data_IF_707809113011
#
_entry.id   IF_707809113011
#
_cell.length_a   1.000
_cell.length_b   1.000
_cell.length_c   1.000
_cell.angle_alpha   90.00
_cell.angle_beta   90.00
_cell.angle_gamma   90.00
#
_symmetry.space_group_name_H-M   'P 1'
#
loop_
_entity.id
_entity.type
_entity.pdbx_description
1 polymer ?
#
# COMPACT_ATOMS: atom_id res chain seq x y z
N UNK A 1 -25.37 14.74 -9.43
CA UNK A 1 -24.49 13.20 -10.16
C UNK A 1 -23.27 14.24 -10.49
N UNK A 2 -23.24 14.87 -11.46
CA UNK A 2 -21.82 15.32 -12.25
C UNK A 2 -21.26 15.89 -11.29
N UNK A 3 -21.73 16.84 -10.03
CA UNK A 3 -20.30 17.20 -8.89
C UNK A 3 -19.73 16.63 -8.38
N UNK A 4 -20.65 15.31 -7.85
CA UNK A 4 -19.73 14.32 -7.11
C UNK A 4 -18.83 13.71 -7.66
N UNK A 5 -19.25 12.94 -8.84
CA UNK A 5 -17.98 12.37 -10.09
C UNK A 5 -16.93 13.47 -9.83
N UNK A 6 -17.22 14.38 -10.23
CA UNK A 6 -15.92 15.85 -10.93
C UNK A 6 -15.06 15.68 -9.22
N UNK A 7 -15.42 15.76 -7.96
CA UNK A 7 -14.77 15.92 -7.00
C UNK A 7 -14.40 14.55 -6.11
N UNK A 8 -14.96 13.70 -6.86
CA UNK A 8 -14.23 12.48 -6.68
C UNK A 8 -12.72 12.37 -7.43
N UNK A 9 -12.60 12.73 -9.02
CA UNK A 9 -11.78 12.13 -9.81
C UNK A 9 -10.83 13.16 -9.43
N UNK A 10 -11.40 14.65 -8.87
CA UNK A 10 -10.01 15.25 -8.15
C UNK A 10 -9.51 14.77 -7.34
N UNK A 11 -10.32 14.27 -6.01
CA UNK A 11 -9.08 13.55 -5.02
C UNK A 11 -8.63 12.10 -5.53
N UNK A 12 -9.44 11.27 -6.30
CA UNK A 12 -8.59 10.97 -7.47
C UNK A 12 -6.68 11.12 -7.93
N UNK A 13 -6.90 12.61 -8.28
CA UNK A 13 -5.81 13.16 -8.94
C UNK A 13 -5.28 13.46 -8.13
N UNK A 14 -5.27 13.86 -7.01
CA UNK A 14 -4.62 14.67 -5.76
C UNK A 14 -3.80 13.35 -5.69
N UNK A 15 -4.60 12.27 -5.18
CA UNK A 15 -4.00 11.21 -4.19
C UNK A 15 -2.78 10.50 -5.09
N UNK A 16 -2.87 10.90 -6.43
CA UNK A 16 -1.74 10.49 -7.50
C UNK A 16 -0.36 11.27 -7.35
N UNK A 17 -0.69 12.34 -7.13
CA UNK A 17 0.28 13.62 -7.08
C UNK A 17 0.23 12.79 -5.01
N UNK A 18 -0.03 13.22 -4.65
CA UNK A 18 0.85 12.34 -3.22
C UNK A 18 1.22 11.48 -3.41
N UNK A 19 1.15 10.16 -3.80
CA UNK A 19 1.50 9.22 -3.89
C UNK A 19 3.09 9.16 -4.90
N UNK A 20 3.24 9.94 -6.05
CA UNK A 20 4.13 9.79 -6.69
C UNK A 20 4.74 10.84 -6.04
N UNK A 21 5.02 11.68 -5.11
CA UNK A 21 6.04 12.40 -4.60
C UNK A 21 6.27 11.73 -2.81
N UNK A 22 5.75 10.43 -2.83
CA UNK A 22 6.01 9.95 -1.84
C UNK A 22 7.22 9.11 -1.82
N UNK A 23 7.76 8.54 -3.20
CA UNK A 23 8.92 7.92 -3.66
C UNK A 23 10.18 8.81 -3.36
N UNK A 24 10.01 10.11 -3.33
CA UNK A 24 11.06 11.31 -3.70
C UNK A 24 11.33 11.24 -2.05
N UNK A 25 10.26 11.35 -1.06
CA UNK A 25 10.49 11.11 0.39
C UNK A 25 11.08 9.84 0.81
N UNK A 26 10.15 8.66 0.33
CA UNK A 26 11.20 7.41 0.44
C UNK A 26 12.58 6.96 0.16
N UNK A 27 12.95 7.64 -0.92
CA UNK A 27 13.63 7.73 -1.32
C UNK A 27 15.05 8.53 -0.80
N UNK A 28 14.50 9.60 -0.31
CA UNK A 28 15.79 10.29 0.73
C UNK A 28 15.89 10.21 1.80
N UNK A 29 14.61 9.13 2.77
CA UNK A 29 14.51 8.57 4.08
C UNK A 29 15.62 7.72 4.07
N UNK A 30 15.90 6.66 3.05
CA UNK A 30 16.37 5.77 2.85
C UNK A 30 18.03 5.74 2.84
N UNK A 31 18.35 7.19 2.45
CA UNK A 31 19.85 6.79 2.68
C UNK A 31 19.59 7.35 4.33
N UNK A 32 19.05 7.24 5.16
CA UNK A 32 19.16 7.94 6.44
C UNK A 32 18.82 7.15 7.56
N UNK A 33 17.65 6.00 7.21
CA UNK A 33 17.09 5.47 7.80
C UNK A 33 16.85 3.82 6.85
N UNK A 34 17.22 2.98 8.28
CA UNK A 34 17.09 1.36 7.62
C UNK A 34 15.66 1.29 7.41
N UNK A 35 15.54 0.51 6.39
CA UNK A 35 14.04 0.17 5.79
C UNK A 35 12.95 -0.16 6.75
N UNK A 36 13.48 -0.90 7.81
CA UNK A 36 12.38 -1.57 8.71
C UNK A 36 11.62 -0.53 9.70
N UNK A 37 13.05 0.50 9.92
CA UNK A 37 12.64 1.80 10.90
C UNK A 37 11.69 2.19 10.08
N UNK A 38 11.87 2.83 8.99
CA UNK A 38 11.74 3.80 8.39
C UNK A 38 9.57 3.38 8.10
N UNK A 39 9.26 1.86 7.65
CA UNK A 39 8.24 1.35 7.36
C UNK A 39 7.85 1.70 9.13
N UNK A 40 7.80 1.26 9.57
CA UNK A 40 7.63 0.90 11.27
C UNK A 40 7.34 2.27 11.67
N UNK A 41 7.94 3.92 11.55
CA UNK A 41 7.35 5.08 12.13
C UNK A 41 6.65 5.36 11.60
N UNK A 42 6.51 5.55 9.87
CA UNK A 42 5.89 5.84 9.23
C UNK A 42 4.05 4.66 9.22
N UNK A 43 4.00 4.10 9.51
CA UNK A 43 3.02 3.48 9.59
C UNK A 43 2.49 3.44 11.25
N UNK A 44 2.83 3.53 12.20
CA UNK A 44 2.28 4.26 13.42
C UNK A 44 1.80 6.42 13.16
N UNK A 45 3.11 6.42 12.57
CA UNK A 45 2.44 7.82 12.16
C UNK A 45 0.87 7.99 11.62
N UNK A 46 0.83 6.98 10.68
CA UNK A 46 -0.19 6.75 9.97
C UNK A 46 -1.45 6.39 10.74
N UNK A 47 -1.12 5.26 11.36
CA UNK A 47 -2.25 5.11 12.61
C UNK A 47 -2.43 6.70 13.55
N UNK A 48 -1.60 7.49 13.84
CA UNK A 48 -2.03 8.40 14.66
C UNK A 48 -2.58 9.19 14.28
N UNK A 49 -2.42 9.51 12.87
CA UNK A 49 -3.02 10.57 12.05
C UNK A 49 -4.67 9.98 12.08
N UNK A 50 -4.92 8.34 11.74
CA UNK A 50 -6.42 8.19 11.58
C UNK A 50 -7.01 7.86 12.73
N UNK A 51 -6.63 7.83 14.01
CA UNK A 51 -7.04 7.86 15.32
C UNK A 51 -8.50 8.69 15.10
N UNK A 52 -7.85 10.32 15.06
CA UNK A 52 -9.01 11.04 15.37
C UNK A 52 -10.38 10.84 14.62
N UNK A 53 -9.88 10.81 13.78
CA UNK A 53 -10.96 10.32 12.04
C UNK A 53 -12.04 8.63 13.07
N UNK A 54 -11.22 7.99 13.30
CA UNK A 54 -11.59 7.00 13.72
C UNK A 54 -12.80 7.03 14.85
N UNK A 55 -12.06 7.41 15.38
CA UNK A 55 -12.82 7.77 17.13
C UNK A 55 -14.18 8.67 16.86
N UNK A 56 -14.17 9.81 15.76
CA UNK A 56 -15.13 10.39 15.01
C UNK A 56 -16.10 9.60 14.39
N UNK A 57 -16.21 8.98 13.47
CA UNK A 57 -17.25 8.26 13.25
C UNK A 57 -17.71 6.97 13.83
N UNK A 58 -16.96 6.25 14.48
CA UNK A 58 -17.44 5.01 15.67
C UNK A 58 -18.41 5.68 16.55
N UNK A 59 -18.01 7.07 17.12
CA UNK A 59 -18.87 8.11 17.86
C UNK A 59 -20.18 8.07 17.12
N UNK A 60 -20.29 8.38 15.82
CA UNK A 60 -21.08 8.97 14.79
C UNK A 60 -22.00 7.61 14.84
N UNK A 61 -21.69 6.44 14.01
CA UNK A 61 -22.02 5.47 14.11
C UNK A 61 -23.29 4.86 15.34
N UNK A 62 -22.54 4.57 16.01
CA UNK A 62 -22.72 4.18 17.84
C UNK A 62 -24.39 5.40 18.29
N UNK A 63 -23.75 6.77 17.97
CA UNK A 63 -25.14 7.74 18.48
C UNK A 63 -26.33 7.38 17.50
N UNK A 64 -26.12 7.22 15.68
CA UNK A 64 -26.86 6.77 14.89
C UNK A 64 -27.70 5.49 15.01
N UNK A 65 -26.87 4.70 15.37
CA UNK A 65 -27.60 2.95 16.19
C UNK A 65 -28.32 3.27 17.31
N UNK A 66 -28.21 4.12 18.37
CA UNK A 66 -28.90 4.49 19.17
C UNK A 66 -30.03 5.02 18.93
N UNK A 67 -30.21 6.04 17.77
CA UNK A 67 -31.38 6.85 17.85
C UNK A 67 -32.23 5.69 16.83
N UNK A 68 -31.83 4.87 15.79
CA UNK A 68 -32.29 3.90 15.45
C UNK A 68 -33.20 2.80 15.90
N UNK A 69 -32.46 2.65 17.27
CA UNK A 69 -32.92 1.60 18.09
C UNK A 69 -32.44 0.27 17.95
N UNK A 70 -31.02 0.20 16.83
CA UNK A 70 -30.05 -1.11 16.64
C UNK A 70 -28.98 -1.15 17.56
N UNK A 71 -28.58 -2.62 17.24
CA UNK A 71 -27.04 -2.84 17.81
C UNK A 71 -26.09 -2.07 16.94
N UNK A 72 -25.45 -1.44 17.60
CA UNK A 72 -24.28 -1.31 16.96
C UNK A 72 -23.16 -2.54 16.57
N UNK A 73 -23.65 -2.61 14.88
CA UNK A 73 -22.47 -3.34 13.88
C UNK A 73 -21.05 -3.57 14.59
N UNK A 74 -20.92 -4.99 15.46
CA UNK A 74 -19.46 -5.40 15.36
C UNK A 74 -18.59 -5.96 14.70
N UNK A 75 -17.74 -5.49 14.04
CA UNK A 75 -17.16 -5.34 13.05
C UNK A 75 -15.83 -6.92 13.28
N UNK A 76 -16.10 -7.69 14.52
CA UNK A 76 -15.14 -8.50 15.21
C UNK A 76 -15.39 -9.84 15.00
N UNK A 77 -15.35 -10.19 13.18
CA UNK A 77 -15.74 -11.25 12.86
C UNK A 77 -14.24 -12.36 11.87
N UNK A 78 -13.84 -13.31 12.58
CA UNK A 78 -12.84 -14.33 12.00
C UNK A 78 -12.65 -14.01 10.69
N UNK A 79 -13.73 -13.35 10.19
CA UNK A 79 -13.67 -13.23 8.19
C UNK A 79 -12.83 -11.94 8.69
N UNK A 80 -13.36 -10.61 9.17
CA UNK A 80 -12.28 -9.44 9.36
C UNK A 80 -10.83 -9.66 9.79
N UNK A 81 -10.65 -10.03 10.55
CA UNK A 81 -9.14 -10.62 11.44
C UNK A 81 -8.01 -11.32 10.14
N UNK A 82 -8.86 -12.06 9.63
CA UNK A 82 -7.97 -12.81 8.51
C UNK A 82 -7.97 -12.14 7.25
N UNK A 83 -9.02 -11.28 6.44
CA UNK A 83 -9.12 -10.71 5.84
C UNK A 83 -7.49 -9.29 6.10
N UNK A 84 -7.56 -8.60 7.25
CA UNK A 84 -6.66 -8.19 7.58
C UNK A 84 -5.39 -8.06 8.03
N UNK A 85 -5.19 -9.28 8.25
CA UNK A 85 -3.90 -10.07 8.65
C UNK A 85 -3.19 -10.06 7.46
N UNK A 86 -3.94 -11.18 6.15
CA UNK A 86 -3.68 -11.07 4.87
C UNK A 86 -3.05 -9.81 3.99
N UNK A 87 -4.20 -8.95 4.18
CA UNK A 87 -3.79 -7.32 3.38
C UNK A 87 -2.41 -7.07 4.17
N UNK A 88 -2.45 -6.90 5.32
CA UNK A 88 -1.25 -6.49 6.29
C UNK A 88 0.29 -7.15 5.89
N UNK A 89 0.05 -8.19 5.45
CA UNK A 89 1.40 -8.97 5.19
C UNK A 89 2.22 -9.05 3.70
N UNK A 90 0.55 -8.47 2.64
CA UNK A 90 1.12 -8.43 1.42
C UNK A 90 1.55 -6.92 1.26
N UNK A 91 0.57 -5.91 2.13
CA UNK A 91 1.20 -4.72 2.11
C UNK A 91 2.44 -4.20 2.59
N UNK A 92 3.02 -5.03 4.02
CA UNK A 92 4.33 -5.23 4.42
C UNK A 92 5.21 -5.64 3.56
N UNK A 93 5.33 -7.18 3.29
CA UNK A 93 5.79 -7.63 2.09
C UNK A 93 6.53 -6.73 0.55
N UNK A 94 5.34 -6.22 0.05
CA UNK A 94 5.66 -4.76 -0.38
C UNK A 94 6.35 -3.66 0.14
N UNK A 95 5.58 -3.07 1.29
CA UNK A 95 6.51 -1.79 1.46
C UNK A 95 8.35 -2.22 1.96
N UNK A 96 8.84 -3.45 2.52
CA UNK A 96 9.66 -3.42 2.82
C UNK A 96 10.40 -3.78 1.12
N UNK A 97 9.86 -4.75 0.48
CA UNK A 97 11.07 -4.91 -0.66
C UNK A 97 11.24 -3.81 -1.71
N UNK A 98 10.33 -2.61 -1.84
CA UNK A 98 10.39 -1.59 -2.57
C UNK A 98 11.30 -0.55 -1.36
N UNK A 99 10.97 -0.60 -0.33
CA UNK A 99 12.21 0.48 0.52
C UNK A 99 13.53 -0.22 0.70
N UNK A 100 13.89 -1.50 0.23
CA UNK A 100 15.08 -2.08 0.20
C UNK A 100 15.43 -1.92 -1.53
N UNK A 101 14.88 -1.91 -2.29
CA UNK A 101 15.05 -1.58 -3.83
C UNK A 101 15.34 -0.24 -3.92
N UNK A 102 14.69 0.60 -2.93
CA UNK A 102 15.00 2.46 -3.17
C UNK A 102 16.40 2.68 -2.21
N UNK A 103 16.69 1.52 -1.56
CA UNK A 103 18.30 2.40 -1.00
C UNK A 103 19.32 2.60 -2.16
N UNK A 104 19.24 1.78 -3.43
CA UNK A 104 19.98 1.73 -4.52
C UNK A 104 19.12 2.14 -5.85
N UNK A 105 17.96 2.29 -6.21
CA UNK A 105 17.50 2.53 -7.22
C UNK A 105 16.77 4.10 -7.28
N UNK A 106 16.89 4.47 -8.26
CA UNK A 106 16.20 6.09 -8.36
C UNK A 106 14.73 5.88 -8.12
N UNK A 107 14.42 7.05 -7.24
CA UNK A 107 12.96 7.50 -7.13
C UNK A 107 12.42 7.10 -8.39
N UNK A 108 12.63 7.55 -9.60
CA UNK A 108 11.90 7.59 -10.48
C UNK A 108 11.63 6.00 -11.61
N UNK A 109 12.85 5.62 -11.17
CA UNK A 109 12.67 3.88 -11.73
C UNK A 109 12.10 2.83 -11.03
N UNK A 110 11.63 3.43 -9.40
CA UNK A 110 11.36 2.61 -8.94
C UNK A 110 9.64 2.79 -8.85
N UNK A 111 9.05 3.87 -8.64
CA UNK A 111 7.84 4.61 -9.13
C UNK A 111 7.32 3.77 -10.11
N UNK A 112 8.57 3.64 -11.30
CA UNK A 112 7.74 3.22 -12.52
C UNK A 112 7.51 1.78 -12.14
N UNK A 113 8.38 1.38 -12.15
CA UNK A 113 8.41 -0.47 -11.80
C UNK A 113 7.57 -0.82 -10.65
N UNK A 114 7.39 -0.29 -9.80
CA UNK A 114 6.07 -0.26 -9.13
C UNK A 114 4.71 0.10 -9.75
N UNK A 115 4.53 0.77 -10.72
CA UNK A 115 2.81 1.12 -11.90
C UNK A 115 2.65 -0.05 -12.04
N UNK A 116 3.72 -1.25 -12.58
CA UNK A 116 3.30 -2.53 -13.26
C UNK A 116 2.49 -3.28 -12.66
N UNK A 117 1.99 -2.80 -11.19
CA UNK A 117 0.68 -3.83 -10.63
C UNK A 117 -0.82 -3.06 -11.03
N UNK A 118 -0.91 -2.07 -11.89
CA UNK A 118 -1.64 -1.81 -12.48
C UNK A 118 -2.14 -2.65 -13.31
N UNK A 119 -1.35 -3.20 -14.04
CA UNK A 119 -1.42 -4.33 -15.28
C UNK A 119 -1.61 -5.65 -14.48
N UNK A 120 -1.21 -5.98 -13.90
CA UNK A 120 -1.06 -7.16 -12.68
C UNK A 120 -2.24 -7.31 -12.03
N UNK A 121 -2.65 -6.86 -11.47
CA UNK A 121 -4.08 -6.69 -10.48
C UNK A 121 -5.28 -7.13 -11.20
N UNK A 122 -5.43 -6.77 -12.52
CA UNK A 122 -6.71 -7.45 -13.72
C UNK A 122 -5.82 -8.79 -14.22
N UNK A 123 -5.00 -8.98 -14.10
CA UNK A 123 -4.54 -10.51 -14.43
C UNK A 123 -4.28 -11.39 -13.32
N UNK A 124 -4.06 -10.85 -11.96
CA UNK A 124 -4.17 -11.84 -11.47
C UNK A 124 -5.65 -11.55 -10.58
N UNK A 125 -6.67 -11.48 -10.98
CA UNK A 125 -8.17 -11.11 -10.70
C UNK A 125 -8.79 -11.98 -11.88
N UNK A 126 -7.98 -12.02 -13.06
CA UNK A 126 -8.20 -13.27 -14.05
C UNK A 126 -7.93 -14.32 -13.75
N UNK A 127 -6.58 -14.96 -12.95
CA UNK A 127 -6.08 -15.87 -12.80
C UNK A 127 -6.85 -17.06 -11.28
N UNK A 128 -6.96 -15.57 -10.65
CA UNK A 128 -6.87 -16.45 -9.16
C UNK A 128 -8.26 -16.27 -9.05
N UNK A 129 -9.87 -15.49 -9.75
CA UNK A 129 -11.16 -15.82 -9.27
C UNK A 129 -11.60 -15.67 -10.90
N UNK A 130 -11.10 -15.94 -12.25
CA UNK A 130 -11.45 -15.97 -13.35
C UNK A 130 -12.75 -14.85 -13.50
N UNK A 131 -12.46 -13.48 -13.26
CA UNK A 131 -12.89 -12.40 -12.74
C UNK A 131 -12.49 -11.77 -14.85
N UNK A 132 -13.74 -11.83 -15.66
CA UNK A 132 -13.45 -11.27 -16.77
C UNK A 132 -13.30 -9.69 -16.36
N UNK A 133 -12.16 -9.30 -17.08
CA UNK A 133 -12.22 -7.61 -16.79
C UNK A 133 -12.48 -6.81 -18.65
N UNK A 134 -13.20 -5.66 -18.67
CA UNK A 134 -13.12 -5.44 -19.70
C UNK A 134 -12.40 -4.85 -20.61
N UNK A 135 -12.61 -5.07 -22.20
CA UNK A 135 -11.76 -4.47 -22.80
C UNK A 135 -11.30 -3.09 -22.73
N UNK A 136 -12.14 -2.05 -22.47
CA UNK A 136 -11.30 -1.08 -21.79
C UNK A 136 -10.12 -0.89 -20.88
N UNK A 137 -10.31 -1.55 -20.17
CA UNK A 137 -9.29 -2.06 -19.22
C UNK A 137 -7.76 -2.30 -19.79
N UNK A 138 -8.27 -3.54 -20.88
CA UNK A 138 -7.23 -4.21 -21.07
C UNK A 138 -6.12 -2.98 -22.05
N UNK A 139 -7.03 -2.10 -22.96
CA UNK A 139 -6.39 -0.90 -24.16
C UNK A 139 -5.57 -0.43 -22.54
N UNK A 140 -6.07 0.26 -21.62
CA UNK A 140 -5.51 1.09 -20.59
C UNK A 140 -4.25 0.45 -20.25
N UNK A 141 -4.27 -0.80 -19.93
CA UNK A 141 -2.85 -1.36 -19.06
C UNK A 141 -2.03 -1.37 -20.82
N UNK A 142 -2.64 -1.45 -22.10
CA UNK A 142 -1.79 -1.45 -23.04
C UNK A 142 -0.79 -0.25 -23.35
N UNK A 143 -2.02 0.68 -22.76
CA UNK A 143 -1.25 1.79 -23.45
C UNK A 143 -0.18 2.39 -21.97
N UNK A 144 -0.24 1.64 -20.48
CA UNK A 144 0.29 2.00 -19.64
C UNK A 144 1.64 1.09 -19.88
N UNK A 145 1.70 0.02 -20.47
CA UNK A 145 2.42 -0.53 -20.70
C UNK A 145 3.57 -0.06 -21.47
N UNK A 146 2.85 0.52 -22.82
CA UNK A 146 3.99 1.46 -23.82
C UNK A 146 4.28 2.78 -23.17
N UNK A 147 3.44 3.55 -22.74
CA UNK A 147 3.95 4.97 -22.17
C UNK A 147 5.06 4.40 -20.71
N UNK A 148 5.49 2.95 -20.46
CA UNK A 148 6.08 2.74 -19.87
C UNK A 148 7.22 2.00 -20.34
N UNK A 149 7.46 1.24 -20.88
CA UNK A 149 8.49 1.51 -22.15
C UNK A 149 9.17 2.40 -22.99
N UNK A 150 8.40 3.64 -23.22
CA UNK A 150 8.84 4.44 -23.90
C UNK A 150 9.99 5.68 -22.71
N UNK A 151 8.72 5.42 -21.51
CA UNK A 151 9.95 5.98 -20.73
C UNK A 151 11.47 5.78 -20.16
N UNK A 152 11.37 4.13 -19.98
CA UNK A 152 12.79 3.65 -19.80
C UNK A 152 13.65 3.91 -21.10
N UNK A 153 13.26 3.36 -22.13
CA UNK A 153 14.03 3.80 -23.41
C UNK A 153 15.26 5.30 -23.23
N UNK A 154 14.09 6.09 -23.01
CA UNK A 154 15.38 7.62 -22.76
C UNK A 154 16.13 7.73 -21.75
N UNK A 155 16.19 6.79 -20.91
CA UNK A 155 17.24 6.94 -20.02
C UNK A 155 18.42 5.84 -19.83
N UNK A 156 18.36 4.97 -20.87
CA UNK A 156 19.50 3.85 -20.98
C UNK A 156 18.94 2.72 -19.88
N UNK A 157 17.47 2.24 -19.92
CA UNK A 157 16.95 1.73 -19.26
C UNK A 157 18.02 0.43 -19.01
N UNK A 158 18.71 -0.33 -17.92
CA UNK A 158 19.52 -1.45 -17.82
C UNK A 158 18.44 -1.76 -15.69
N UNK A 159 17.99 -3.31 -16.37
CA UNK A 159 17.69 -4.10 -15.32
C UNK A 159 18.62 -4.56 -14.17
N UNK A 160 18.55 -4.26 -12.69
CA UNK A 160 19.88 -4.69 -12.28
C UNK A 160 19.19 -5.58 -11.03
N UNK A 161 19.83 -6.04 -10.04
CA UNK A 161 19.10 -6.96 -9.55
C UNK A 161 18.49 -6.38 -7.79
N UNK A 162 18.71 -5.29 -7.67
CA UNK A 162 18.16 -4.29 -6.84
C UNK A 162 16.85 -4.22 -7.70
N UNK A 163 16.03 -3.57 -8.67
CA UNK A 163 15.25 -3.78 -9.15
C UNK A 163 14.34 -5.23 -9.18
N UNK A 164 15.04 -6.04 -9.15
CA UNK A 164 14.26 -7.34 -8.83
C UNK A 164 13.13 -7.37 -7.38
N UNK A 165 13.49 -6.75 -6.50
CA UNK A 165 13.17 -6.46 -5.27
C UNK A 165 11.75 -5.60 -5.02
N UNK A 166 12.11 -4.50 -6.03
CA UNK A 166 11.09 -3.74 -6.40
C UNK A 166 9.87 -4.60 -7.69
N UNK A 167 10.20 -5.35 -8.40
CA UNK A 167 9.34 -5.84 -9.02
C UNK A 167 8.58 -7.18 -8.55
N UNK A 168 9.23 -7.11 -7.12
CA UNK A 168 8.73 -8.66 -6.05
C UNK A 168 7.39 -7.53 -5.50
N UNK A 169 7.67 -6.49 -5.12
CA UNK A 169 7.26 -5.63 -4.32
C UNK A 169 5.71 -5.50 -4.98
N UNK A 170 5.49 -5.36 -6.54
CA UNK A 170 4.43 -5.14 -7.21
C UNK A 170 3.60 -6.11 -7.24
N UNK A 171 3.96 -7.60 -6.76
CA UNK A 171 3.19 -8.50 -7.29
C UNK A 171 2.56 -8.47 -5.43
N UNK A 172 3.13 -8.27 -4.72
CA UNK A 172 2.41 -7.87 -3.33
C UNK A 172 1.48 -6.96 -3.22
N UNK A 173 1.92 -5.74 -3.71
CA UNK A 173 1.10 -4.62 -3.76
C UNK A 173 -0.54 -4.98 -4.83
N UNK A 174 0.13 -5.63 -5.68
CA UNK A 174 -1.27 -6.26 -6.51
C UNK A 174 -1.96 -6.97 -5.55
N UNK A 175 -1.32 -8.27 -4.96
CA UNK A 175 -2.48 -9.18 -3.73
C UNK A 175 -3.11 -8.23 -2.76
N UNK A 176 -2.38 -7.46 -2.47
CA UNK A 176 -2.82 -6.66 -1.48
C UNK A 176 -4.00 -5.80 -1.74
N UNK A 177 -4.51 -5.03 -2.78
CA UNK A 177 -5.17 -4.65 -3.55
C UNK A 177 -6.37 -5.36 -4.43
N UNK A 178 -6.32 -6.61 -4.17
CA UNK A 178 -6.98 -7.61 -4.42
C UNK A 178 -7.81 -7.96 -3.53
N UNK A 179 -6.94 -8.39 -2.18
CA UNK A 179 -7.21 -8.35 -0.81
C UNK A 179 -8.64 -7.65 -0.68
N UNK A 180 -8.12 -5.90 -0.63
CA UNK A 180 -8.97 -4.85 -0.36
C UNK A 180 -10.64 -5.01 -1.50
N UNK A 181 -10.26 -5.08 -2.50
CA UNK A 181 -10.93 -5.00 -3.41
C UNK A 181 -11.93 -6.11 -3.13
N UNK A 182 -11.61 -7.42 -2.27
CA UNK A 182 -12.67 -8.50 -1.93
C UNK A 182 -13.56 -7.84 -0.77
N UNK A 183 -12.85 -7.37 0.17
CA UNK A 183 -13.41 -7.49 1.36
C UNK A 183 -13.74 -6.51 1.74
N UNK A 184 -13.54 -5.22 1.24
CA UNK A 184 -14.17 -3.68 1.16
C UNK A 184 -15.47 -3.51 1.00
N UNK A 185 -15.90 -4.26 0.81
CA UNK A 185 -17.94 -4.57 0.69
C UNK A 185 -18.37 -4.93 1.67
N UNK A 186 -17.50 -5.77 2.54
CA UNK A 186 -17.97 -6.29 3.88
C UNK A 186 -17.71 -5.99 5.01
N UNK A 187 -16.42 -5.01 4.81
CA UNK A 187 -15.92 -4.34 6.55
C UNK A 187 -16.12 -2.85 6.46
N UNK A 188 -15.88 -2.39 7.53
CA UNK A 188 -16.13 -0.79 7.17
C UNK A 188 -14.18 -0.61 7.10
N UNK A 189 -13.86 -0.16 6.14
CA UNK A 189 -12.53 0.72 5.10
C UNK A 189 -11.43 1.17 6.20
N UNK A 190 -12.44 2.12 7.21
CA UNK A 190 -11.58 2.70 8.17
C UNK A 190 -10.75 1.76 9.40
N UNK A 191 -11.35 0.82 10.07
CA UNK A 191 -10.64 -0.14 10.78
C UNK A 191 -10.48 -0.92 10.53
N UNK A 192 -10.26 -1.86 9.02
CA UNK A 192 -9.40 -2.24 8.48
C UNK A 192 -8.57 -1.56 8.01
N UNK A 193 -7.82 -0.10 7.85
CA UNK A 193 -6.56 0.55 7.24
C UNK A 193 -5.82 0.88 8.28
N UNK A 194 -6.81 0.79 9.91
CA UNK A 194 -6.22 1.17 11.52
C UNK A 194 -5.48 -0.02 12.00
N UNK A 195 -6.24 -1.25 11.60
CA UNK A 195 -5.63 -2.42 12.06
C UNK A 195 -4.42 -2.88 10.77
N UNK A 196 -4.70 -2.86 9.64
CA UNK A 196 -3.63 -3.07 8.71
C UNK A 196 -2.26 -1.91 8.96
N UNK A 197 -2.45 -0.89 9.46
CA UNK A 197 -1.43 -0.17 9.46
C UNK A 197 -0.32 -0.35 11.03
N UNK A 198 -1.39 -0.67 11.79
CA UNK A 198 -0.72 -1.21 13.09
C UNK A 198 0.15 -2.69 12.86
N UNK A 199 -0.25 -3.65 12.23
CA UNK A 199 0.37 -4.65 11.81
C UNK A 199 1.55 -5.20 11.35
N UNK A 200 1.13 -4.02 10.32
CA UNK A 200 2.49 -3.41 8.98
C UNK A 200 4.05 -2.68 9.96
N UNK A 201 3.21 -1.59 10.76
CA UNK A 201 3.80 -1.19 11.62
C UNK A 201 5.04 -2.28 13.13
N UNK A 202 3.99 -3.19 13.22
CA UNK A 202 4.38 -3.92 14.08
C UNK A 202 5.42 -5.22 14.02
N UNK A 203 4.73 -5.67 12.89
CA UNK A 203 5.56 -6.36 12.12
C UNK A 203 7.37 -5.70 11.55
N UNK A 204 7.43 -4.69 11.35
CA UNK A 204 8.45 -3.84 11.23
C UNK A 204 9.34 -3.62 12.14
N UNK A 205 8.76 -3.58 13.23
CA UNK A 205 8.92 -2.65 14.47
C UNK A 205 10.29 -4.00 15.01
N UNK A 206 10.15 -5.00 15.70
CA UNK A 206 11.29 -6.14 16.24
C UNK A 206 12.08 -6.09 15.28
N UNK A 207 11.76 -6.28 13.69
CA UNK A 207 13.35 -6.56 13.06
C UNK A 207 14.24 -4.83 13.23
N UNK A 208 13.22 -4.31 13.00
CA UNK A 208 14.59 -2.63 13.53
C UNK A 208 15.00 -2.67 14.40
N UNK A 209 14.83 -2.81 15.65
CA UNK A 209 15.47 -2.95 16.83
C UNK A 209 16.80 -4.27 16.75
N UNK A 210 16.35 -5.33 16.17
CA UNK A 210 17.48 -6.30 16.05
C UNK A 210 18.90 -5.86 14.48
N UNK A 211 18.14 -5.08 14.10
CA UNK A 211 19.41 -4.38 13.30
C UNK A 211 19.84 -3.25 13.99
N UNK A 212 19.38 -2.81 14.65
CA UNK A 212 20.35 -1.37 15.22
C UNK A 212 21.27 -2.11 16.69
N UNK A 213 20.87 -3.36 17.26
CA UNK A 213 21.48 -3.54 18.27
C UNK A 213 22.66 -4.48 17.43
N UNK A 214 22.73 -4.85 15.95
CA UNK A 214 23.72 -5.89 15.25
C UNK A 214 24.53 -4.72 15.04
N UNK A 215 24.11 -3.34 14.63
CA UNK A 215 25.26 -2.66 14.48
C UNK A 215 26.08 -1.60 15.90
N UNK A 216 24.98 -1.70 16.52
CA UNK A 216 25.97 -1.00 17.75
C UNK A 216 27.00 -2.18 18.71
N UNK A 217 26.70 -3.57 18.13
CA UNK A 217 27.76 -4.50 18.52
C UNK A 217 29.24 -4.86 17.58
N UNK A 218 28.90 -4.15 16.71
CA UNK A 218 30.19 -3.97 15.85
C UNK A 218 30.61 -2.80 15.66
N UNK A 219 29.84 -1.60 16.18
CA UNK A 219 31.05 -0.48 16.42
C UNK A 219 31.69 -0.56 17.79
N UNK A 220 31.21 -1.62 18.65
CA UNK A 220 31.95 -1.78 20.05
C UNK A 220 33.45 -2.98 20.17
N UNK A 221 33.33 -3.38 18.64
CA UNK A 221 34.77 -4.84 18.27
C UNK A 221 35.54 -3.83 17.96
#
# INVERSE_FOLDING_TARGET
>A
MKNKTFLANCALVLCAVIWGMNFIFQKQASQHLGAFTFISLRYYLGVLSLLPLFFYMRRRKALAALEAGEEVERWHGRRFWLASLGASLANWGGAVLVQIGLHVADATKAGFIESAYIALVPVLDLLLFRKKTSRRVWIGIAMAIVGLYLLCISDGFSLDVNDAAIMASTLCFALHILMWSRFSPHVDALPFMVVEFLCTGTLSGPVSYTHLRAHETELHL
#
